data_IF_546126006906
#
_entry.id   IF_546126006906
#
_cell.length_a   1.000
_cell.length_b   1.000
_cell.length_c   1.000
_cell.angle_alpha   90.00
_cell.angle_beta   90.00
_cell.angle_gamma   90.00
#
_symmetry.space_group_name_H-M   'P 1'
#
loop_
_entity.id
_entity.type
_entity.pdbx_description
1 polymer ?
#
# COMPACT_ATOMS: atom_id res chain seq x y z
N UNK A 1 9.39 -10.30 -24.68
CA UNK A 1 10.07 -10.24 -23.38
C UNK A 1 9.03 -9.12 -22.67
N UNK A 2 8.66 -9.08 -21.68
CA UNK A 2 7.95 -8.36 -21.12
C UNK A 2 9.04 -7.23 -20.20
N UNK A 3 8.69 -5.72 -20.29
CA UNK A 3 9.08 -4.98 -19.88
C UNK A 3 9.21 -4.68 -18.63
N UNK A 4 10.09 -4.70 -17.49
CA UNK A 4 9.79 -4.31 -16.15
C UNK A 4 10.04 -3.04 -15.87
N UNK A 5 8.93 -2.61 -15.08
CA UNK A 5 8.45 -0.93 -14.88
C UNK A 5 9.71 -0.63 -13.32
N UNK A 6 10.97 -0.34 -13.53
CA UNK A 6 11.49 0.28 -12.82
C UNK A 6 11.21 1.65 -12.31
N UNK A 7 10.52 1.87 -11.41
CA UNK A 7 10.21 3.13 -10.85
C UNK A 7 11.74 3.84 -9.92
N UNK A 8 12.08 4.85 -10.36
CA UNK A 8 13.31 5.80 -9.39
C UNK A 8 12.62 6.91 -8.90
N UNK A 9 13.01 7.45 -7.52
CA UNK A 9 12.57 8.66 -7.38
C UNK A 9 11.33 8.29 -6.43
N UNK A 10 11.11 6.98 -5.94
CA UNK A 10 10.03 6.42 -4.90
C UNK A 10 10.14 7.28 -3.81
N UNK A 11 9.26 7.85 -3.46
CA UNK A 11 8.84 8.45 -2.37
C UNK A 11 7.51 8.16 -1.55
N UNK A 12 7.53 7.88 -0.10
CA UNK A 12 6.32 8.18 0.73
C UNK A 12 6.60 9.21 1.68
N UNK A 13 4.96 9.94 1.90
CA UNK A 13 4.79 11.12 2.37
C UNK A 13 3.30 10.38 3.24
N UNK A 14 3.79 10.70 4.45
CA UNK A 14 2.57 10.55 5.65
C UNK A 14 2.08 11.83 6.08
N UNK A 15 0.88 12.35 5.83
CA UNK A 15 0.32 13.39 6.58
C UNK A 15 1.56 14.62 5.87
N UNK A 16 1.60 14.44 4.93
CA UNK A 16 2.74 15.61 4.20
C UNK A 16 4.10 15.50 4.42
N UNK A 17 4.76 14.41 5.93
CA UNK A 17 5.60 14.33 5.86
C UNK A 17 6.48 13.50 5.02
N UNK A 18 7.78 13.72 4.24
CA UNK A 18 8.21 12.49 3.87
C UNK A 18 8.66 11.44 4.39
N UNK A 19 8.75 10.20 4.25
CA UNK A 19 9.68 9.21 5.40
C UNK A 19 10.24 8.23 4.35
N UNK A 20 11.70 8.04 4.99
CA UNK A 20 12.68 6.87 4.56
C UNK A 20 11.92 5.93 4.06
N UNK A 21 12.26 4.98 2.82
CA UNK A 21 11.79 3.99 2.53
C UNK A 21 13.11 2.97 2.23
N UNK A 22 12.83 2.10 2.62
CA UNK A 22 14.47 1.45 2.18
C UNK A 22 14.05 0.17 0.70
N UNK A 23 15.07 0.59 -0.06
CA UNK A 23 14.83 0.03 -1.62
C UNK A 23 14.18 -1.36 -1.79
N UNK A 24 13.63 -1.41 -2.62
CA UNK A 24 12.36 -2.85 -3.26
C UNK A 24 11.54 -3.03 -2.01
N UNK A 25 11.64 -2.19 -0.95
CA UNK A 25 10.28 -2.49 0.30
C UNK A 25 8.73 -2.17 0.22
N UNK A 26 8.84 -1.05 -0.83
CA UNK A 26 7.15 -0.22 -1.34
C UNK A 26 6.63 -1.40 -2.25
N UNK A 27 5.13 -1.80 -0.48
CA UNK A 27 3.94 -2.66 -2.26
C UNK A 27 2.93 -2.01 -1.67
N UNK A 28 2.28 -1.73 -2.74
CA UNK A 28 0.66 -1.16 -2.60
C UNK A 28 -0.30 -2.34 -3.33
N UNK A 29 -1.70 -2.16 -2.56
CA UNK A 29 -2.60 -2.80 -3.65
C UNK A 29 -3.82 -1.48 -4.21
N UNK A 30 -4.59 -1.57 -5.06
CA UNK A 30 -5.18 -0.76 -5.76
C UNK A 30 -6.70 -0.52 -4.92
N UNK A 31 -7.21 -1.24 -4.13
CA UNK A 31 -8.25 -1.32 -3.33
C UNK A 31 -9.55 -1.53 -4.14
N UNK A 32 -9.43 -2.22 -5.21
CA UNK A 32 -10.24 -2.85 -6.37
C UNK A 32 -11.13 -3.46 -5.83
N UNK A 33 -11.10 -4.26 -4.86
CA UNK A 33 -11.91 -5.15 -4.37
C UNK A 33 -11.49 -6.65 -5.31
N UNK A 34 -12.41 -7.51 -5.00
CA UNK A 34 -12.31 -9.28 -5.43
C UNK A 34 -13.54 -9.51 -6.27
N UNK A 35 -13.15 -9.83 -7.67
CA UNK A 35 -14.14 -10.48 -8.14
C UNK A 35 -13.80 -11.98 -8.26
N UNK A 36 -15.42 -12.75 -8.43
CA UNK A 36 -15.30 -13.96 -8.77
C UNK A 36 -16.32 -14.04 -9.77
N UNK A 37 -15.78 -15.78 -10.78
CA UNK A 37 -16.52 -15.79 -11.75
C UNK A 37 -16.90 -17.54 -11.21
N UNK A 38 -18.25 -18.26 -11.74
CA UNK A 38 -18.32 -19.36 -10.94
C UNK A 38 -19.22 -19.84 -12.43
N UNK A 39 -19.30 -20.99 -12.91
CA UNK A 39 -19.77 -21.42 -14.41
C UNK A 39 -21.37 -22.16 -13.73
N UNK A 40 -22.64 -22.46 -13.95
CA UNK A 40 -23.72 -22.73 -13.58
C UNK A 40 -24.33 -23.35 -14.85
N UNK A 41 -24.84 -24.27 -14.77
CA UNK A 41 -25.68 -25.13 -15.95
C UNK A 41 -27.03 -24.49 -15.67
N UNK A 42 -28.08 -23.94 -16.61
CA UNK A 42 -29.43 -23.70 -16.47
C UNK A 42 -29.80 -24.18 -18.09
N UNK A 43 -31.00 -25.24 -17.74
CA UNK A 43 -31.70 -25.33 -19.59
C UNK A 43 -30.03 -26.59 -20.16
N UNK A 44 -29.41 -26.42 -19.62
CA UNK A 44 -28.40 -27.82 -20.57
C UNK A 44 -27.63 -26.49 -20.77
N UNK A 45 -27.54 -25.64 -20.63
CA UNK A 45 -26.43 -24.36 -21.26
C UNK A 45 -25.44 -23.99 -20.18
N UNK A 46 -24.20 -23.90 -20.17
CA UNK A 46 -23.25 -23.15 -19.71
C UNK A 46 -23.48 -21.51 -19.50
N UNK A 47 -23.50 -21.24 -18.04
CA UNK A 47 -23.86 -19.92 -17.93
C UNK A 47 -23.06 -19.74 -16.84
N UNK A 48 -22.19 -18.31 -17.01
CA UNK A 48 -21.52 -17.48 -16.18
C UNK A 48 -21.94 -16.60 -14.98
N UNK A 49 -21.97 -16.87 -13.71
CA UNK A 49 -22.01 -15.96 -13.11
C UNK A 49 -20.80 -14.97 -12.26
N UNK A 50 -20.84 -13.73 -12.50
CA UNK A 50 -20.06 -12.88 -12.04
C UNK A 50 -20.70 -11.97 -10.92
N UNK A 51 -19.62 -11.68 -9.88
CA UNK A 51 -19.86 -10.94 -8.85
C UNK A 51 -18.67 -10.26 -7.96
N UNK A 52 -18.99 -9.00 -7.16
CA UNK A 52 -17.48 -8.47 -7.21
C UNK A 52 -18.04 -8.39 -5.42
N UNK A 53 -17.24 -8.20 -4.72
CA UNK A 53 -17.09 -8.53 -3.20
C UNK A 53 -16.90 -6.90 -3.10
N UNK A 54 -17.52 -5.64 -2.32
CA UNK A 54 -17.20 -4.54 -2.48
C UNK A 54 -16.41 -5.01 -0.99
N UNK A 55 -17.08 -5.47 -0.16
CA UNK A 55 -16.12 -5.51 1.37
C UNK A 55 -14.91 -5.56 1.13
N UNK A 56 -14.29 -6.32 0.14
CA UNK A 56 -12.76 -6.06 -0.35
C UNK A 56 -11.91 -4.84 -0.72
N UNK A 57 -13.06 -3.98 -1.23
CA UNK A 57 -12.98 -3.00 -1.72
C UNK A 57 -11.46 -1.90 -0.17
N UNK A 58 -10.23 -2.39 -0.10
CA UNK A 58 -9.24 -1.58 1.03
C UNK A 58 -8.51 -1.66 0.27
N UNK A 59 -7.36 -0.73 0.30
CA UNK A 59 -6.06 -0.87 -0.47
C UNK A 59 -5.37 -1.20 1.00
N UNK A 60 -4.03 -1.42 0.85
CA UNK A 60 -3.06 -1.67 1.50
C UNK A 60 -1.87 -1.10 1.03
N UNK A 61 -1.14 -0.38 2.38
CA UNK A 61 0.46 0.31 1.60
C UNK A 61 1.17 -0.52 2.41
N UNK A 62 2.31 -1.06 1.81
CA UNK A 62 3.73 -1.54 3.31
C UNK A 62 4.95 -1.61 2.77
N UNK A 63 5.61 -1.22 3.70
CA UNK A 63 6.78 -0.72 3.25
C UNK A 63 7.75 -0.70 4.15
N UNK A 64 9.16 -0.66 4.48
CA UNK A 64 10.22 -0.78 5.87
C UNK A 64 10.43 0.69 5.75
N UNK A 65 11.17 0.89 6.93
CA UNK A 65 11.96 2.00 7.31
C UNK A 65 13.16 1.85 7.78
N UNK A 66 14.00 2.77 6.97
CA UNK A 66 15.09 2.19 8.07
C UNK A 66 14.82 2.78 9.85
N UNK A 67 15.81 1.79 10.94
CA UNK A 67 15.55 1.85 12.34
C UNK A 67 15.91 3.00 12.64
N UNK A 68 15.59 4.49 13.52
CA UNK A 68 16.36 5.72 13.97
C UNK A 68 15.39 5.82 15.49
N UNK A 69 15.59 6.30 16.18
CA UNK A 69 15.14 7.27 16.78
C UNK A 69 14.08 7.88 16.52
N UNK A 70 13.98 8.55 15.47
CA UNK A 70 13.00 9.48 14.98
C UNK A 70 11.91 8.92 14.05
N UNK A 71 12.28 7.59 13.28
CA UNK A 71 11.57 6.78 12.65
C UNK A 71 10.46 5.73 14.10
N UNK A 72 11.09 5.28 15.18
CA UNK A 72 10.57 4.65 15.92
C UNK A 72 9.63 5.77 16.79
N UNK A 73 10.13 6.93 17.11
CA UNK A 73 9.04 7.92 17.41
C UNK A 73 7.27 8.19 16.32
N UNK A 74 8.02 8.33 15.22
CA UNK A 74 6.82 8.90 14.26
C UNK A 74 5.83 7.63 13.98
N UNK A 75 6.54 6.12 13.73
CA UNK A 75 5.86 5.15 13.44
C UNK A 75 4.78 4.88 14.67
N UNK A 76 5.57 5.14 15.87
CA UNK A 76 4.66 5.09 17.57
C UNK A 76 3.33 5.62 17.41
N UNK A 77 3.77 7.05 17.01
CA UNK A 77 2.37 8.28 17.13
C UNK A 77 1.71 7.77 16.12
N UNK A 78 1.66 7.71 14.57
CA UNK A 78 0.82 7.31 14.25
C UNK A 78 -0.06 6.06 14.43
N UNK A 79 1.09 4.64 14.73
CA UNK A 79 -0.08 4.04 15.61
C UNK A 79 -0.81 3.88 16.42
N UNK A 80 -0.58 4.52 17.88
CA UNK A 80 -1.01 5.14 18.89
C UNK A 80 -2.12 6.21 18.63
N UNK A 81 -2.33 6.88 17.82
CA UNK A 81 -3.48 7.81 17.57
C UNK A 81 -4.47 7.27 17.10
N UNK A 82 -4.73 6.48 16.50
CA UNK A 82 -5.48 6.00 15.70
C UNK A 82 -6.23 6.13 14.57
N UNK A 83 -6.14 7.30 14.64
CA UNK A 83 -6.79 8.23 13.65
C UNK A 83 -6.30 7.99 11.47
N UNK A 84 -7.30 7.73 10.85
CA UNK A 84 -7.26 7.94 9.76
C UNK A 84 -5.82 9.18 9.03
N UNK A 85 -4.95 8.18 8.87
CA UNK A 85 -3.91 9.44 8.25
C UNK A 85 -3.98 9.56 6.24
N UNK A 86 -3.22 10.81 5.57
CA UNK A 86 -3.62 10.50 4.10
C UNK A 86 -1.85 9.82 3.75
N UNK A 87 -1.29 8.88 3.47
CA UNK A 87 -0.45 7.98 2.66
C UNK A 87 -0.43 8.54 0.91
N UNK A 88 0.84 9.19 0.98
CA UNK A 88 0.74 9.28 -0.59
C UNK A 88 2.21 8.74 -1.12
N UNK A 89 1.93 7.57 -2.27
CA UNK A 89 3.19 7.16 -2.72
C UNK A 89 3.16 7.94 -4.41
N UNK A 90 4.52 8.04 -4.75
CA UNK A 90 4.80 9.14 -6.19
C UNK A 90 6.47 7.85 -6.38
N UNK A 91 6.44 7.71 -7.47
CA UNK A 91 8.14 7.27 -8.44
C UNK A 91 7.33 7.49 -9.78
N UNK A 92 8.96 7.69 -10.68
CA UNK A 92 8.83 7.90 -11.69
C UNK A 92 10.42 6.83 -12.52
N UNK A 93 9.26 6.09 -13.60
CA UNK A 93 9.77 5.21 -14.47
C UNK A 93 10.99 5.97 -15.28
N UNK A 94 11.83 5.05 -16.21
CA UNK A 94 13.05 5.85 -16.80
C UNK A 94 12.22 6.64 -17.90
N UNK A 95 11.21 6.31 -18.94
CA UNK A 95 10.64 6.98 -19.62
C UNK A 95 10.52 8.40 -19.17
N UNK A 96 10.20 8.62 -18.02
CA UNK A 96 9.77 9.97 -17.61
C UNK A 96 8.37 9.63 -16.98
N UNK A 97 7.36 8.57 -17.44
CA UNK A 97 6.27 8.30 -16.81
C UNK A 97 6.30 8.93 -15.44
N UNK A 98 5.11 9.01 -14.56
CA UNK A 98 4.94 9.24 -13.03
C UNK A 98 3.82 8.47 -12.65
N UNK A 99 3.86 7.85 -11.85
CA UNK A 99 3.15 7.24 -10.97
C UNK A 99 2.86 8.10 -9.44
N UNK A 100 1.75 8.00 -8.99
CA UNK A 100 1.12 8.86 -8.14
C UNK A 100 -0.02 7.90 -7.39
N UNK A 101 -0.32 7.78 -6.35
CA UNK A 101 -1.32 7.55 -5.93
C UNK A 101 -1.87 7.97 -3.99
N UNK A 102 -2.53 8.33 -3.98
CA UNK A 102 -2.95 8.66 -2.50
C UNK A 102 -4.14 7.50 -1.78
N UNK A 103 -4.04 7.73 -1.01
CA UNK A 103 -4.13 6.60 0.00
C UNK A 103 -5.16 7.29 1.41
N UNK A 104 -6.63 7.53 1.83
CA UNK A 104 -7.26 8.32 2.92
C UNK A 104 -7.93 7.47 3.77
N UNK A 105 -7.99 8.03 5.25
CA UNK A 105 -7.95 7.33 5.89
C UNK A 105 -7.51 5.99 6.31
N UNK A 106 -5.85 5.87 6.07
CA UNK A 106 -4.88 5.20 6.38
C UNK A 106 -4.59 5.39 7.85
N UNK A 107 -4.68 3.91 7.85
CA UNK A 107 -4.31 3.20 9.94
C UNK A 107 -3.00 2.09 9.98
N UNK A 108 -2.29 2.61 10.73
CA UNK A 108 -1.35 1.03 10.69
C UNK A 108 -2.32 0.14 11.90
N UNK A 109 -1.97 -1.05 10.84
CA UNK A 109 -3.11 -2.52 11.33
C UNK A 109 -2.50 -3.13 12.39
N UNK A 110 -0.98 -3.19 12.30
CA UNK A 110 -0.85 -3.92 13.54
C UNK A 110 0.67 -3.11 14.39
N UNK A 111 1.20 -3.07 15.34
CA UNK A 111 1.97 -2.80 16.16
C UNK A 111 3.60 -3.71 15.96
N UNK A 112 4.43 -2.79 14.87
CA UNK A 112 5.72 -3.93 13.99
C UNK A 112 6.80 -4.07 15.14
N UNK A 113 7.39 -5.11 14.90
CA UNK A 113 8.45 -5.38 15.58
C UNK A 113 9.55 -4.36 15.05
N UNK A 114 10.51 -4.13 15.92
CA UNK A 114 11.00 -3.07 15.41
C UNK A 114 12.77 -3.81 15.90
N UNK A 115 14.02 -3.97 14.89
CA UNK A 115 15.31 -4.40 15.06
C UNK A 115 15.72 -3.03 15.20
N UNK A 116 16.14 -2.95 16.17
CA UNK A 116 16.88 -1.26 16.68
C UNK A 116 18.73 -1.65 16.64
N UNK A 117 19.16 -2.94 16.18
CA UNK A 117 20.69 -2.84 16.16
C UNK A 117 21.46 -2.85 14.58
N UNK A 118 22.67 -2.29 14.49
CA UNK A 118 22.89 -2.41 13.35
C UNK A 118 21.98 -1.59 12.12
N UNK A 119 22.00 -2.49 10.90
CA UNK A 119 21.23 -2.09 9.63
C UNK A 119 19.09 -2.56 9.58
N UNK A 120 18.90 -2.63 10.93
CA UNK A 120 17.41 -2.73 11.64
C UNK A 120 16.80 -1.75 10.19
N UNK A 121 15.25 -2.42 10.65
CA UNK A 121 14.34 -1.92 9.88
C UNK A 121 13.05 -1.98 10.69
N UNK A 122 12.22 -1.12 10.59
CA UNK A 122 10.61 -0.85 10.69
C UNK A 122 9.63 -1.63 9.60
N UNK A 123 8.62 -2.37 9.71
CA UNK A 123 7.69 -2.99 9.12
C UNK A 123 6.87 -1.82 9.06
N UNK A 124 5.94 -1.46 8.22
CA UNK A 124 4.72 -0.49 8.30
C UNK A 124 4.24 -0.91 7.28
N UNK A 125 3.01 -1.07 7.80
CA UNK A 125 1.86 -1.59 6.94
C UNK A 125 0.78 -1.11 7.31
N UNK A 126 0.05 0.00 6.51
CA UNK A 126 -1.47 0.80 6.30
C UNK A 126 -2.31 0.22 5.64
N UNK A 127 -3.75 -0.03 6.19
CA UNK A 127 -4.63 -0.23 5.27
C UNK A 127 -5.51 0.95 4.98
N UNK A 128 -5.91 1.28 4.03
CA UNK A 128 -6.95 2.60 4.14
C UNK A 128 -7.86 2.36 3.09
N UNK A 129 -8.59 3.66 2.88
CA UNK A 129 -9.93 3.67 1.55
C UNK A 129 -9.16 3.25 0.04
N UNK A 130 -10.09 3.09 -0.95
CA UNK A 130 -9.52 2.36 -2.10
C UNK A 130 -8.27 3.56 -3.18
N UNK A 131 -7.16 2.88 -3.45
CA UNK A 131 -6.33 4.44 -3.97
C UNK A 131 -7.06 5.26 -4.72
N UNK A 132 -6.58 6.52 -4.57
CA UNK A 132 -6.69 7.57 -5.47
C UNK A 132 -5.36 7.85 -6.54
N UNK A 133 -5.63 7.92 -7.89
CA UNK A 133 -4.78 8.18 -9.12
C UNK A 133 -4.28 9.88 -8.72
N UNK A 134 -3.18 9.83 -8.68
CA UNK A 134 -2.55 11.27 -8.80
C UNK A 134 -1.08 12.07 -9.59
#
# INVERSE_FOLDING_TARGET
MADQIILTDVSVEVDDNAWPVKGNSLLYTEGLGESSVESATQGGKTILIVSQDTTTKVSMVKFEVPTSIDMMNQTREVHAKGAGRTVRISGTDQAGNRLGRTFKSAIVVSDPEKAIQNEGSIPVEFKSAPAIPS
#
